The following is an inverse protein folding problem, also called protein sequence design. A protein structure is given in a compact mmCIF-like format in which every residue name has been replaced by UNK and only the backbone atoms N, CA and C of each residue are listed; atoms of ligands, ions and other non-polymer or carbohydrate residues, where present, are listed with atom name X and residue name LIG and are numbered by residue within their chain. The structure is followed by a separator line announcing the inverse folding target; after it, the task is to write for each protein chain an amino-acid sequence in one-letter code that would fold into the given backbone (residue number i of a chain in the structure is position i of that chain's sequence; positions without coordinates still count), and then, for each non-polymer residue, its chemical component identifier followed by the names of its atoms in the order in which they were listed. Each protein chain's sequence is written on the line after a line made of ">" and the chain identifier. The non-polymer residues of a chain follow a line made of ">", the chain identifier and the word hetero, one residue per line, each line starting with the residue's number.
data_IF_566345061740
#
_entry.id   IF_566345061740
#
_cell.length_a   1.000
_cell.length_b   1.000
_cell.length_c   1.000
_cell.angle_alpha   90.00
_cell.angle_beta   90.00
_cell.angle_gamma   90.00
#
_symmetry.space_group_name_H-M   'P 1'
#
loop_
_entity.id
_entity.type
_entity.pdbx_description
1 polymer ?
#
# COMPACT_ATOMS: atom_id res chain seq x y z
N UNK A 1 -20.65 2.42 -3.60
CA UNK A 1 -21.38 1.78 -1.97
C UNK A 1 -20.04 1.11 -1.72
N UNK A 2 -18.87 1.63 -1.73
CA UNK A 2 -17.66 0.37 -1.27
C UNK A 2 -17.23 -0.53 -0.92
N UNK A 3 -17.62 -1.64 -0.85
CA UNK A 3 -17.57 -3.13 -0.12
C UNK A 3 -16.51 -2.89 0.87
N UNK A 4 -15.64 -1.86 1.55
CA UNK A 4 -15.15 -2.28 2.33
C UNK A 4 -15.04 -3.44 3.09
N UNK A 5 -13.78 -4.40 3.37
CA UNK A 5 -14.01 -5.70 4.05
C UNK A 5 -14.70 -5.73 5.13
N UNK A 6 -15.63 -5.57 6.38
CA UNK A 6 -15.77 -5.56 7.38
C UNK A 6 -14.80 -5.93 8.44
N UNK A 7 -13.55 -6.54 7.92
CA UNK A 7 -12.45 -7.12 8.64
C UNK A 7 -11.72 -6.04 9.54
N UNK A 8 -11.54 -6.90 10.82
CA UNK A 8 -10.99 -5.53 11.77
C UNK A 8 -9.75 -5.23 11.84
N UNK A 9 -8.89 -6.05 10.51
CA UNK A 9 -7.66 -5.86 10.15
C UNK A 9 -7.70 -4.24 9.32
N UNK A 10 -8.70 -3.81 8.95
CA UNK A 10 -9.21 -2.95 8.03
C UNK A 10 -7.81 -1.45 8.74
N UNK A 11 -8.68 -1.29 9.99
CA UNK A 11 -8.08 -0.09 10.59
C UNK A 11 -6.83 -0.29 11.13
N UNK A 12 -6.29 -1.08 11.06
CA UNK A 12 -4.46 -1.24 11.45
C UNK A 12 -3.58 -1.34 10.14
N UNK A 13 -4.30 -1.47 8.84
CA UNK A 13 -3.83 -1.54 7.73
C UNK A 13 -3.81 -0.18 7.00
N UNK A 14 -4.80 0.41 7.31
CA UNK A 14 -4.86 1.92 7.20
C UNK A 14 -3.77 2.73 8.13
N UNK A 15 -3.62 2.58 9.29
CA UNK A 15 -2.79 2.80 10.42
C UNK A 15 -1.16 2.72 10.09
N UNK A 16 -1.05 1.36 9.53
CA UNK A 16 -0.02 1.47 8.84
C UNK A 16 0.59 1.75 7.38
N UNK A 17 -0.46 2.15 6.86
CA UNK A 17 -0.09 2.75 5.25
C UNK A 17 -0.23 4.49 5.58
N UNK A 18 -0.20 4.86 6.99
CA UNK A 18 -0.10 6.39 7.10
C UNK A 18 1.18 6.14 7.69
N UNK A 19 1.69 5.13 8.39
CA UNK A 19 3.11 4.98 9.16
C UNK A 19 3.99 5.39 8.01
N UNK A 20 3.60 4.62 6.45
CA UNK A 20 4.65 4.62 5.67
C UNK A 20 4.83 5.74 4.95
N UNK A 21 3.18 6.18 4.65
CA UNK A 21 3.16 7.51 4.01
C UNK A 21 4.32 8.42 4.89
N UNK A 22 3.78 8.62 6.10
CA UNK A 22 4.87 10.11 6.87
C UNK A 22 6.29 9.98 6.90
N UNK A 23 6.85 8.58 6.22
CA UNK A 23 8.23 8.21 5.77
C UNK A 23 8.75 9.26 4.17
N UNK A 24 7.38 9.05 3.59
CA UNK A 24 7.72 9.41 2.27
C UNK A 24 8.30 10.96 1.73
N UNK A 25 9.34 11.04 1.46
CA UNK A 25 9.93 12.46 1.46
C UNK A 25 9.04 13.09 0.22
N UNK A 26 8.86 14.39 0.91
CA UNK A 26 8.08 15.65 0.25
C UNK A 26 6.83 15.71 0.61
N UNK A 27 5.87 14.46 1.08
CA UNK A 27 4.81 14.66 2.12
C UNK A 27 4.57 14.53 3.03
N UNK A 28 3.50 15.49 3.50
CA UNK A 28 3.24 15.98 4.61
C UNK A 28 1.89 15.88 5.27
N UNK A 29 1.85 14.40 6.49
CA UNK A 29 0.56 13.99 6.62
C UNK A 29 -0.17 14.58 7.90
N UNK A 30 0.45 15.55 8.25
CA UNK A 30 0.04 16.82 9.15
C UNK A 30 -0.87 17.97 8.56
N UNK A 31 -0.63 17.80 6.90
CA UNK A 31 -1.41 19.15 6.59
C UNK A 31 -1.90 18.21 5.40
N UNK A 32 -1.36 17.30 4.71
CA UNK A 32 -2.45 16.97 3.57
C UNK A 32 -3.95 15.67 4.05
N UNK A 33 -4.75 15.94 3.37
CA UNK A 33 -5.64 15.16 3.06
C UNK A 33 -5.62 13.67 3.16
N UNK A 34 -5.31 12.57 3.72
CA UNK A 34 -5.40 11.47 3.26
C UNK A 34 -7.01 10.94 3.43
N UNK A 35 -7.29 10.33 2.32
CA UNK A 35 -8.42 9.89 2.28
C UNK A 35 -8.27 8.11 1.51
N UNK A 36 -8.89 7.43 1.71
CA UNK A 36 -8.98 5.92 1.12
C UNK A 36 -9.97 5.99 0.31
N UNK A 37 -9.39 5.40 -1.41
CA UNK A 37 -10.28 5.71 -2.58
C UNK A 37 -11.11 4.25 -2.28
N UNK A 38 -10.56 3.37 -2.38
CA UNK A 38 -11.03 2.16 -2.18
C UNK A 38 -10.15 1.27 -1.33
N UNK A 39 -10.54 0.02 -1.09
CA UNK A 39 -10.09 -1.29 -0.54
C UNK A 39 -10.67 -2.52 -1.15
N UNK A 40 -9.56 -3.66 -1.40
CA UNK A 40 -10.23 -4.86 -2.13
C UNK A 40 -9.61 -5.52 -1.64
N UNK A 41 -9.99 -7.20 -1.47
CA UNK A 41 -9.12 -8.26 -1.48
C UNK A 41 -8.48 -8.61 -2.43
N UNK A 42 -7.14 -8.66 -2.70
CA UNK A 42 -6.23 -8.85 -4.36
C UNK A 42 -5.62 -10.44 -3.80
N UNK A 43 -5.48 -11.17 -4.80
CA UNK A 43 -4.82 -12.46 -4.70
C UNK A 43 -3.11 -11.62 -5.97
N UNK A 44 -2.16 -11.60 -5.13
CA UNK A 44 -0.61 -11.40 -5.27
C UNK A 44 -0.71 -12.50 -6.55
N UNK A 45 0.61 -11.87 -7.35
CA UNK A 45 0.96 -13.65 -7.71
C UNK A 45 2.35 -13.64 -7.43
N UNK A 46 2.98 -13.11 -6.56
CA UNK A 46 4.66 -13.41 -5.90
C UNK A 46 4.20 -12.76 -4.45
N UNK A 47 5.20 -13.43 -3.62
CA UNK A 47 5.70 -13.23 -2.46
C UNK A 47 5.84 -11.43 -2.38
N UNK A 48 6.22 -10.98 -3.14
CA UNK A 48 6.90 -9.16 -2.69
C UNK A 48 5.45 -8.72 -3.23
N UNK A 49 3.96 -9.61 -2.89
CA UNK A 49 2.54 -8.79 -3.15
C UNK A 49 2.57 -7.85 -4.24
N UNK A 50 3.74 -8.61 -5.56
CA UNK A 50 3.50 -7.11 -6.87
C UNK A 50 4.55 -6.03 -6.52
N UNK A 51 5.32 -5.89 -5.23
CA UNK A 51 6.25 -4.44 -5.41
C UNK A 51 7.83 -5.68 -4.92
N UNK A 52 8.35 -5.66 -6.52
CA UNK A 52 9.76 -6.55 -6.10
C UNK A 52 10.60 -5.41 -5.09
N UNK A 53 11.22 -4.88 -4.72
CA UNK A 53 12.59 -4.66 -4.29
C UNK A 53 13.76 -5.26 -4.65
N UNK A 54 14.93 -4.37 -5.30
CA UNK A 54 15.85 -4.32 -5.91
C UNK A 54 16.91 -5.36 -4.83
N UNK A 55 17.17 -6.22 -5.64
CA UNK A 55 18.06 -7.24 -5.06
C UNK A 55 17.83 -8.26 -3.89
N UNK A 56 16.30 -8.57 -3.75
CA UNK A 56 15.48 -9.74 -3.37
C UNK A 56 15.13 -10.52 -4.22
N UNK A 57 15.26 -12.37 -3.70
CA UNK A 57 14.40 -12.91 -4.73
C UNK A 57 13.09 -13.45 -4.04
N UNK A 58 12.27 -13.25 -4.24
CA UNK A 58 10.74 -13.25 -4.47
C UNK A 58 9.91 -14.82 -4.59
N UNK A 59 9.54 -15.66 -3.89
CA UNK A 59 8.95 -16.57 -4.24
C UNK A 59 7.58 -16.33 -5.69
N UNK A 60 7.16 -17.41 -6.53
CA UNK A 60 6.18 -17.09 -7.41
C UNK A 60 4.84 -18.33 -6.38
N UNK A 61 4.33 -17.62 -5.66
CA UNK A 61 3.38 -18.14 -4.94
C UNK A 61 2.27 -16.89 -4.63
N UNK A 62 1.09 -17.86 -5.22
CA UNK A 62 0.01 -16.60 -4.85
C UNK A 62 -0.22 -16.53 -3.65
N UNK A 63 -0.03 -15.27 -3.02
CA UNK A 63 -0.40 -14.65 -1.78
C UNK A 63 -1.27 -13.59 -1.69
N UNK A 64 -2.15 -14.06 -1.27
CA UNK A 64 -3.88 -13.58 -0.75
C UNK A 64 -3.46 -12.40 0.04
N UNK A 65 -4.45 -11.35 -0.33
CA UNK A 65 -4.25 -9.84 0.38
C UNK A 65 -4.84 -9.14 0.51
N UNK A 66 -5.03 -8.08 0.49
CA UNK A 66 -5.70 -6.39 0.08
C UNK A 66 -4.94 -5.39 -0.34
N UNK A 67 -5.64 -4.97 -1.85
CA UNK A 67 -5.07 -3.87 -2.38
C UNK A 67 -5.83 -2.31 -1.57
N UNK A 68 -5.23 -1.76 -1.08
CA UNK A 68 -5.39 -0.54 -0.19
C UNK A 68 -5.11 0.76 -1.23
N UNK A 69 -6.19 1.68 -1.64
CA UNK A 69 -5.58 2.65 -2.41
C UNK A 69 -6.12 3.56 -1.76
N UNK A 70 -5.08 5.13 -1.74
CA UNK A 70 -5.32 5.97 -0.83
C UNK A 70 -4.36 7.13 -1.48
N UNK A 71 -5.81 8.34 -1.51
CA UNK A 71 -5.45 9.62 -2.33
C UNK A 71 -4.62 10.36 -0.92
N UNK A 72 -3.79 11.09 -1.35
CA UNK A 72 -3.05 12.12 0.00
C UNK A 72 -2.56 13.61 -1.21
N UNK A 73 -3.42 14.50 -0.49
CA UNK A 73 -3.76 15.62 -1.68
C UNK A 73 -3.79 15.17 -2.96
N UNK A 74 -3.16 15.49 -3.85
CA UNK A 74 -3.40 14.98 -5.40
C UNK A 74 -2.85 14.26 -5.68
N UNK A 75 -2.10 13.10 -4.68
CA UNK A 75 -1.00 11.82 -5.47
C UNK A 75 -2.10 10.85 -4.73
N UNK A 76 -1.48 9.85 -5.67
CA UNK A 76 -2.35 8.42 -5.91
C UNK A 76 -1.43 7.47 -4.74
N UNK A 77 -1.93 6.81 -3.79
CA UNK A 77 -1.07 5.77 -3.18
C UNK A 77 -1.40 4.51 -3.32
N UNK A 78 -0.93 3.17 -4.10
CA UNK A 78 -1.06 2.21 -4.12
C UNK A 78 -0.74 0.96 -2.61
N UNK A 79 -1.23 1.01 -1.65
CA UNK A 79 -0.99 -0.12 -0.82
C UNK A 79 -1.32 -1.43 -1.10
N UNK A 80 -0.20 -2.66 -1.17
CA UNK A 80 -0.48 -3.51 -1.21
C UNK A 80 -0.11 -4.29 0.40
N UNK A 81 -1.56 -5.18 0.88
CA UNK A 81 -1.44 -6.15 1.97
C UNK A 81 -1.32 -7.64 1.58
N UNK A 82 -1.04 -8.33 2.69
CA UNK A 82 -1.24 -9.75 3.01
C UNK A 82 -2.31 -9.73 3.75
N UNK A 83 -3.20 -11.19 4.25
CA UNK A 83 -3.86 -11.57 5.07
C UNK A 83 -3.13 -11.52 6.31
N UNK A 84 -2.31 -10.87 6.69
CA UNK A 84 -1.20 -10.43 7.76
C UNK A 84 -1.54 -8.99 8.18
N UNK A 85 -0.99 -8.48 8.85
CA UNK A 85 -0.70 -6.87 9.12
C UNK A 85 0.57 -6.19 7.96
N UNK A 86 0.90 -6.66 7.16
CA UNK A 86 2.20 -6.58 6.47
C UNK A 86 1.57 -5.33 5.52
N UNK A 87 1.83 -3.85 5.29
CA UNK A 87 1.66 -3.15 4.38
C UNK A 87 2.92 -2.41 3.52
N UNK A 88 2.70 -2.92 2.44
CA UNK A 88 3.77 -2.22 1.28
C UNK A 88 3.35 -1.46 0.16
N UNK A 89 3.88 -0.06 0.33
CA UNK A 89 3.56 0.92 -0.64
C UNK A 89 4.23 0.72 -2.40
N UNK A 90 3.66 -0.11 -3.14
CA UNK A 90 4.23 -0.42 -4.40
C UNK A 90 4.24 0.97 -5.50
N UNK A 91 2.97 1.92 -5.06
CA UNK A 91 3.22 2.73 -6.40
C UNK A 91 2.39 4.28 -5.52
N UNK A 92 3.35 5.53 -5.95
CA UNK A 92 2.80 6.68 -5.64
C UNK A 92 2.98 7.07 -7.06
N UNK A 93 1.60 7.95 -7.56
CA UNK A 93 1.38 8.46 -8.42
C UNK A 93 1.88 7.84 -9.76
N UNK A 94 1.07 6.21 -9.98
CA UNK A 94 1.70 5.53 -11.27
C UNK A 94 3.16 5.59 -11.07
N UNK A 95 3.73 5.69 -10.20
CA UNK A 95 5.17 5.70 -10.22
C UNK A 95 5.57 4.24 -9.20
N UNK A 96 6.91 3.43 -9.42
CA UNK A 96 7.17 2.62 -8.50
C UNK A 96 7.94 3.40 -7.17
N UNK A 97 7.25 2.91 -5.83
CA UNK A 97 7.71 3.47 -4.46
C UNK A 97 8.85 3.28 -4.33
N UNK A 98 9.71 2.06 -5.34
CA UNK A 98 10.77 1.75 -4.66
C UNK A 98 12.42 3.01 -5.69
N UNK A 99 11.41 3.25 -6.18
CA UNK A 99 12.37 4.55 -7.05
C UNK A 99 12.38 5.58 -6.47
N UNK A 100 11.19 6.19 -6.12
CA UNK A 100 11.20 7.13 -4.94
C UNK A 100 11.26 7.45 -3.87
N UNK A 101 11.79 5.83 -2.81
CA UNK A 101 11.96 6.06 -1.50
C UNK A 101 13.33 5.52 -1.68
N UNK A 102 14.28 5.27 -3.07
CA UNK A 102 15.38 4.46 -2.89
C UNK A 102 16.98 5.53 -2.89
N UNK A 103 16.79 7.20 -2.92
CA UNK A 103 17.59 8.08 -2.77
C UNK A 103 18.16 8.02 -1.57
#
# INVERSE_FOLDING_TARGET
>A
MENLPDAPEVPALIARAREILAQVPGLNLQTAQVTVQTMEAQEWRDASLGCPREGMMYAQVITPGYLLVMTVDDRTFEFHTDRGENVVLCTIDGEDASTVLGE
#
